data_IF_551127907728
#
_entry.id   IF_551127907728
#
_cell.length_a   1.000
_cell.length_b   1.000
_cell.length_c   1.000
_cell.angle_alpha   90.00
_cell.angle_beta   90.00
_cell.angle_gamma   90.00
#
_symmetry.space_group_name_H-M   'P 1'
#
loop_
_entity.id
_entity.type
_entity.pdbx_description
1 polymer ?
#
# COMPACT_ATOMS: atom_id res chain seq x y z
N UNK A 1 -26.41 46.64 36.09
CA UNK A 1 -25.99 46.24 34.32
C UNK A 1 -24.86 45.44 34.13
N UNK A 2 -24.56 44.73 34.12
CA UNK A 2 -23.59 43.98 34.02
C UNK A 2 -23.04 43.82 32.88
N UNK A 3 -22.04 44.07 32.03
CA UNK A 3 -21.49 43.57 30.71
C UNK A 3 -20.89 42.41 30.86
N UNK A 4 -21.55 41.44 30.30
CA UNK A 4 -21.35 39.89 30.08
C UNK A 4 -20.17 39.99 29.14
N UNK A 5 -19.08 40.00 29.38
CA UNK A 5 -17.56 39.59 28.96
C UNK A 5 -17.54 38.34 28.69
N UNK A 6 -17.87 38.06 27.21
CA UNK A 6 -17.64 36.91 26.54
C UNK A 6 -16.30 36.32 26.66
N UNK A 7 -15.84 34.88 27.79
CA UNK A 7 -14.43 34.41 27.63
C UNK A 7 -13.77 34.40 26.36
N UNK A 8 -12.78 34.97 26.01
CA UNK A 8 -12.17 34.86 25.20
C UNK A 8 -11.80 33.21 25.06
N UNK A 9 -12.55 33.26 23.72
CA UNK A 9 -12.34 31.74 22.80
C UNK A 9 -10.77 31.81 22.54
N UNK A 10 -9.71 31.43 23.30
CA UNK A 10 -8.40 30.98 23.53
C UNK A 10 -7.99 30.40 21.72
N UNK A 11 -8.33 31.29 21.13
CA UNK A 11 -7.38 30.80 19.64
C UNK A 11 -6.20 30.77 19.66
N UNK A 12 -5.85 28.83 19.80
CA UNK A 12 -4.38 28.49 20.11
C UNK A 12 -3.80 28.83 18.75
N UNK A 13 -3.98 29.31 17.70
CA UNK A 13 -2.80 29.93 16.26
C UNK A 13 -3.63 30.61 15.21
N UNK A 14 -3.03 31.80 15.06
CA UNK A 14 -3.80 32.04 13.54
C UNK A 14 -2.95 32.60 13.05
N UNK A 15 -2.06 32.21 11.70
CA UNK A 15 -1.27 32.18 10.71
C UNK A 15 -1.76 32.15 9.93
N UNK A 16 -0.86 32.80 8.59
CA UNK A 16 -1.16 33.19 6.75
C UNK A 16 -0.40 31.95 5.91
N UNK A 17 -1.21 31.11 5.92
CA UNK A 17 -0.27 29.68 5.59
C UNK A 17 -0.57 29.69 3.87
N UNK A 18 0.53 29.96 3.08
CA UNK A 18 0.96 30.56 1.74
C UNK A 18 0.42 28.42 1.03
N UNK A 19 -0.22 28.57 0.17
CA UNK A 19 -0.87 27.19 -0.55
C UNK A 19 0.51 26.93 -1.21
N UNK A 20 0.85 26.32 -1.66
CA UNK A 20 1.99 25.51 -1.99
C UNK A 20 1.70 24.96 -2.89
N UNK A 21 2.81 24.29 -4.12
CA UNK A 21 2.18 23.27 -5.09
C UNK A 21 2.15 21.57 -3.96
N UNK A 22 2.13 21.31 -2.87
CA UNK A 22 2.17 19.88 -2.08
C UNK A 22 1.15 20.23 -1.24
N UNK A 23 0.53 21.46 -1.20
CA UNK A 23 -1.05 21.43 -0.18
C UNK A 23 -1.07 22.52 0.85
N UNK A 24 -1.50 22.43 1.98
CA UNK A 24 -1.40 23.28 3.02
C UNK A 24 -0.20 22.38 4.35
N UNK A 25 0.80 23.02 4.24
CA UNK A 25 1.98 22.83 5.00
C UNK A 25 1.83 23.61 6.65
N UNK A 26 1.56 22.92 7.16
CA UNK A 26 1.97 22.93 8.72
C UNK A 26 2.98 23.78 9.13
N UNK A 27 3.08 24.69 10.02
CA UNK A 27 4.40 25.58 10.45
C UNK A 27 4.98 24.23 11.23
N UNK A 28 6.01 24.47 11.35
CA UNK A 28 7.15 23.37 12.32
C UNK A 28 6.45 23.51 13.56
N UNK A 29 5.97 24.88 14.30
CA UNK A 29 5.89 24.74 15.62
C UNK A 29 4.80 23.97 16.14
N UNK A 30 3.83 23.88 15.15
CA UNK A 30 2.48 23.44 15.25
C UNK A 30 2.16 21.81 15.15
N UNK A 31 3.24 21.91 14.19
CA UNK A 31 3.51 20.12 14.24
C UNK A 31 4.11 19.65 15.00
N UNK A 32 4.55 20.25 15.71
CA UNK A 32 5.48 19.83 17.08
C UNK A 32 4.47 19.71 18.54
N UNK A 33 3.55 20.74 18.42
CA UNK A 33 2.89 20.82 19.44
C UNK A 33 1.70 19.85 19.16
N UNK A 34 0.93 19.84 18.00
CA UNK A 34 -0.31 19.06 17.69
C UNK A 34 0.24 17.59 17.50
N UNK A 35 1.25 17.02 17.41
CA UNK A 35 1.53 15.77 17.16
C UNK A 35 2.41 15.65 18.00
N UNK A 36 2.62 15.88 19.54
CA UNK A 36 3.74 15.07 20.80
C UNK A 36 3.01 13.61 20.73
N UNK A 37 3.82 12.79 21.24
CA UNK A 37 3.54 10.89 21.34
C UNK A 37 2.32 11.00 22.39
N UNK A 38 2.96 11.99 23.49
CA UNK A 38 2.48 11.54 24.86
C UNK A 38 1.16 12.54 25.31
N UNK A 39 0.02 12.97 24.40
CA UNK A 39 -0.92 13.36 24.49
C UNK A 39 -1.70 13.78 23.24
N UNK A 40 -3.39 13.26 23.66
CA UNK A 40 -4.31 13.18 22.36
C UNK A 40 -4.39 14.81 22.51
N UNK A 41 -4.59 15.43 21.20
CA UNK A 41 -4.93 16.61 21.22
C UNK A 41 -5.94 16.76 20.22
N UNK A 42 -7.20 17.23 20.39
CA UNK A 42 -8.12 17.32 20.02
C UNK A 42 -8.25 18.44 19.37
N UNK A 43 -8.64 19.22 17.48
CA UNK A 43 -8.63 20.25 17.52
C UNK A 43 -9.50 20.78 15.83
N UNK A 44 -10.03 21.57 15.69
CA UNK A 44 -10.76 22.34 14.73
C UNK A 44 -10.23 23.09 13.94
N UNK A 45 -10.31 22.65 12.68
CA UNK A 45 -9.56 24.11 12.03
C UNK A 45 -10.72 24.52 10.80
N UNK A 46 -10.66 25.96 10.88
CA UNK A 46 -11.77 26.95 10.65
C UNK A 46 -11.15 27.78 8.89
N UNK A 47 -11.51 27.16 8.35
CA UNK A 47 -11.32 28.09 6.59
C UNK A 47 -12.24 28.93 6.56
N UNK A 48 -12.23 30.20 6.70
CA UNK A 48 -12.71 31.31 6.18
C UNK A 48 -13.12 31.74 5.02
N UNK A 49 -14.07 31.98 4.26
CA UNK A 49 -14.80 32.28 3.04
C UNK A 49 -13.58 33.49 2.49
N UNK A 50 -13.66 34.37 3.32
CA UNK A 50 -13.04 36.11 3.24
C UNK A 50 -11.78 36.25 3.74
N UNK A 51 -10.91 35.29 4.34
CA UNK A 51 -9.74 35.37 4.84
C UNK A 51 -8.42 34.79 4.27
N UNK A 52 -7.33 35.19 4.20
CA UNK A 52 -6.17 34.16 3.64
C UNK A 52 -5.75 33.51 4.76
N UNK A 53 -6.18 33.37 5.96
CA UNK A 53 -5.93 32.96 7.27
C UNK A 53 -6.84 31.68 7.40
N UNK A 54 -5.64 30.81 8.05
CA UNK A 54 -6.14 29.52 9.19
C UNK A 54 -5.94 30.08 10.55
N UNK A 55 -7.91 29.31 10.91
CA UNK A 55 -7.60 29.54 12.20
C UNK A 55 -8.00 28.05 12.95
N UNK A 56 -6.99 27.83 14.31
CA UNK A 56 -6.88 26.35 14.70
C UNK A 56 -7.75 26.47 15.98
N UNK A 57 -8.50 25.93 16.53
CA UNK A 57 -8.85 25.85 17.75
C UNK A 57 -8.85 24.70 18.34
N UNK A 58 -8.05 24.52 19.50
CA UNK A 58 -8.08 23.45 20.36
C UNK A 58 -9.21 23.37 21.11
N UNK A 59 -9.73 21.94 21.27
CA UNK A 59 -10.92 21.50 21.27
C UNK A 59 -10.55 20.81 23.00
N UNK A 60 -11.39 21.08 23.90
CA UNK A 60 -11.55 19.52 24.74
C UNK A 60 -12.35 18.18 24.52
N UNK A 61 -11.96 17.20 24.66
CA UNK A 61 -12.51 15.97 24.97
C UNK A 61 -14.35 15.83 24.98
N UNK A 62 -14.95 17.10 25.92
CA UNK A 62 -15.92 17.15 26.12
C UNK A 62 -16.79 17.82 24.77
N UNK A 63 -16.01 18.96 24.14
CA UNK A 63 -16.16 19.91 22.67
C UNK A 63 -16.49 18.75 21.83
N UNK A 64 -15.81 17.75 21.70
CA UNK A 64 -15.51 17.23 20.08
C UNK A 64 -16.58 15.57 20.75
N UNK A 65 -16.73 15.62 21.90
CA UNK A 65 -18.57 14.23 22.06
C UNK A 65 -19.27 15.37 21.39
N UNK A 66 -19.28 16.85 21.95
CA UNK A 66 -20.70 17.69 21.57
C UNK A 66 -20.63 17.81 19.91
N UNK A 67 -19.68 18.12 19.39
CA UNK A 67 -19.85 18.20 18.10
C UNK A 67 -20.20 16.92 16.99
N UNK A 68 -19.53 16.00 17.54
CA UNK A 68 -19.76 14.34 17.23
C UNK A 68 -21.37 14.39 17.27
N UNK A 69 -21.92 14.51 18.10
CA UNK A 69 -23.43 14.05 18.29
C UNK A 69 -24.48 14.86 17.33
N UNK A 70 -23.98 16.40 17.36
CA UNK A 70 -24.44 17.56 16.56
C UNK A 70 -24.59 17.21 14.75
N UNK A 71 -23.02 16.87 14.52
CA UNK A 71 -23.41 16.36 12.95
C UNK A 71 -23.43 15.41 13.01
N UNK A 72 -24.12 14.76 13.72
CA UNK A 72 -25.11 13.35 13.64
C UNK A 72 -26.17 13.44 13.45
N UNK A 73 -26.34 14.62 14.19
CA UNK A 73 -28.14 15.30 13.97
C UNK A 73 -28.98 16.23 13.56
N UNK A 74 -27.68 16.89 12.43
CA UNK A 74 -27.85 17.58 11.27
C UNK A 74 -28.00 17.22 9.92
N UNK A 75 -28.11 15.91 9.84
CA UNK A 75 -28.65 15.31 8.17
C UNK A 75 -29.92 15.19 8.62
N UNK A 76 -30.32 16.15 8.94
CA UNK A 76 -31.83 16.33 8.44
C UNK A 76 -32.75 16.77 7.30
N UNK A 77 -33.20 16.08 6.73
CA UNK A 77 -33.80 15.93 4.91
C UNK A 77 -34.01 17.56 4.60
N UNK A 78 -33.08 17.46 3.48
CA UNK A 78 -33.87 18.46 2.99
C UNK A 78 -34.97 18.09 1.18
N UNK A 79 -35.63 18.43 0.98
CA UNK A 79 -36.40 17.74 0.13
C UNK A 79 -36.72 18.47 -1.43
N UNK A 80 -35.69 17.46 -2.24
CA UNK A 80 -35.76 17.35 -3.61
C UNK A 80 -36.91 17.00 -4.32
N UNK A 81 -37.33 17.39 -5.33
CA UNK A 81 -38.58 17.05 -6.13
C UNK A 81 -38.37 15.64 -6.61
N UNK A 82 -39.49 14.94 -6.93
CA UNK A 82 -40.15 13.68 -7.38
C UNK A 82 -39.33 13.42 -8.58
N UNK A 83 -39.00 12.72 -9.04
CA UNK A 83 -38.42 12.05 -10.63
C UNK A 83 -39.00 10.51 -10.12
N UNK A 84 -40.17 9.74 -10.39
CA UNK A 84 -40.35 8.44 -10.31
C UNK A 84 -39.07 7.70 -11.06
N UNK A 85 -38.27 6.85 -10.25
CA UNK A 85 -37.70 5.33 -10.57
C UNK A 85 -37.61 4.48 -9.45
N UNK A 86 -38.47 3.09 -9.35
CA UNK A 86 -37.90 1.90 -9.42
C UNK A 86 -37.66 1.86 -8.31
N UNK A 87 -38.86 0.70 -7.15
CA UNK A 87 -38.53 0.62 -6.20
C UNK A 87 -36.99 -0.31 -5.64
N UNK A 88 -36.67 0.08 -4.64
CA UNK A 88 -35.77 -0.32 -4.10
C UNK A 88 -35.74 -2.07 -3.51
N UNK A 89 -34.71 -2.27 -3.81
CA UNK A 89 -34.53 -3.82 -2.79
C UNK A 89 -33.56 -3.46 -2.21
N UNK A 90 -34.01 -3.61 -0.93
CA UNK A 90 -32.85 -4.12 0.25
C UNK A 90 -31.46 -3.50 0.14
N UNK A 91 -31.04 -2.35 0.88
CA UNK A 91 -30.01 -1.93 1.66
C UNK A 91 -28.75 -3.26 1.93
N UNK A 92 -27.45 -3.21 1.09
CA UNK A 92 -26.71 -3.54 0.98
C UNK A 92 -25.77 -2.29 2.59
N UNK A 93 -24.87 -2.74 2.68
CA UNK A 93 -23.86 -1.90 3.46
C UNK A 93 -23.26 -1.39 1.90
N UNK A 94 -23.17 -0.23 2.10
CA UNK A 94 -22.09 1.20 1.03
C UNK A 94 -21.01 0.43 0.85
N UNK A 95 -21.32 -0.97 -0.20
CA UNK A 95 -19.89 -1.10 -0.89
C UNK A 95 -19.22 0.25 -1.53
N UNK A 96 -18.52 0.60 -0.92
CA UNK A 96 -17.67 2.21 -1.73
C UNK A 96 -16.14 1.85 -1.76
N UNK A 97 -15.63 2.40 -3.19
CA UNK A 97 -13.96 2.58 -3.49
C UNK A 97 -13.43 3.27 -2.50
N UNK A 98 -12.42 2.09 -1.93
CA UNK A 98 -11.03 2.71 -1.18
C UNK A 98 -9.85 3.73 -1.97
N UNK A 99 -10.34 5.02 -2.51
CA UNK A 99 -9.55 5.87 -3.28
C UNK A 99 -8.24 5.92 -2.46
N UNK A 100 -7.69 5.86 -0.84
CA UNK A 100 -6.76 5.96 -0.76
C UNK A 100 -5.61 5.02 -0.77
N UNK A 101 -5.85 3.73 -1.22
CA UNK A 101 -4.91 2.59 -1.28
C UNK A 101 -5.15 2.60 -2.61
N UNK A 102 -6.42 2.77 -3.76
CA UNK A 102 -5.92 2.71 -5.13
C UNK A 102 -4.55 3.80 -5.70
N UNK A 103 -4.71 5.21 -5.35
CA UNK A 103 -4.29 6.63 -5.83
C UNK A 103 -3.13 6.89 -4.44
N UNK A 104 -1.86 5.69 -4.34
CA UNK A 104 -1.40 5.91 -4.13
C UNK A 104 0.06 7.04 -4.67
N UNK A 105 0.19 7.21 -5.72
CA UNK A 105 1.06 8.30 -6.35
C UNK A 105 0.01 9.45 -6.79
N UNK A 106 0.28 10.37 -6.99
CA UNK A 106 -0.16 11.29 -7.96
C UNK A 106 -0.14 11.40 -8.97
N UNK A 107 -0.60 11.86 -9.99
CA UNK A 107 -0.88 12.09 -11.11
C UNK A 107 -2.09 13.12 -11.98
N UNK A 108 -1.39 13.42 -13.78
CA UNK A 108 -2.21 14.74 -13.92
C UNK A 108 -4.24 14.20 -13.99
N UNK A 109 -4.29 13.42 -14.48
CA UNK A 109 -5.67 12.89 -14.84
C UNK A 109 -6.57 12.21 -13.74
N UNK A 110 -6.06 12.29 -11.96
CA UNK A 110 -6.41 11.59 -11.30
C UNK A 110 -7.87 11.94 -11.21
N UNK A 111 -7.89 13.42 -10.79
CA UNK A 111 -9.61 14.15 -10.53
C UNK A 111 -10.20 13.64 -12.31
N UNK A 112 -10.10 14.04 -13.03
CA UNK A 112 -11.05 13.17 -14.05
C UNK A 112 -11.24 11.64 -14.33
N UNK A 113 -10.42 10.90 -13.77
CA UNK A 113 -10.39 8.93 -14.10
C UNK A 113 -11.20 8.75 -12.82
N UNK A 114 -10.60 9.67 -11.37
CA UNK A 114 -12.11 8.85 -10.56
C UNK A 114 -13.14 8.68 -10.67
N UNK A 115 -13.74 9.69 -11.17
CA UNK A 115 -15.59 9.21 -11.57
C UNK A 115 -15.74 8.25 -12.44
N UNK A 116 -14.69 8.15 -13.44
CA UNK A 116 -15.15 6.74 -14.63
C UNK A 116 -14.63 5.72 -13.62
N UNK A 117 -13.60 5.58 -12.80
CA UNK A 117 -13.73 4.22 -12.60
C UNK A 117 -14.16 4.35 -11.31
N UNK A 118 -15.37 4.98 -10.45
CA UNK A 118 -15.90 4.99 -9.41
C UNK A 118 -16.99 4.57 -10.10
N UNK A 119 -17.60 5.08 -11.64
CA UNK A 119 -18.37 4.29 -12.38
C UNK A 119 -18.86 2.85 -12.64
N UNK A 120 -17.44 3.02 -12.87
CA UNK A 120 -16.69 1.02 -13.29
C UNK A 120 -16.88 0.09 -12.23
N UNK A 121 -16.33 0.53 -11.26
CA UNK A 121 -16.76 -0.04 -9.35
C UNK A 121 -18.24 -0.44 -9.55
N UNK A 122 -18.47 0.82 -9.29
CA UNK A 122 -20.29 0.51 -9.24
C UNK A 122 -21.22 -0.27 -10.30
N UNK A 123 -20.87 -0.52 -11.60
CA UNK A 123 -21.05 -1.58 -12.18
C UNK A 123 -20.60 -3.04 -11.97
N UNK A 124 -19.41 -3.34 -11.17
CA UNK A 124 -19.61 -4.78 -10.94
C UNK A 124 -19.92 -5.07 -9.74
N UNK A 125 -20.80 -3.94 -9.07
CA UNK A 125 -21.17 -4.22 -7.98
C UNK A 125 -22.80 -4.83 -8.02
N UNK A 126 -23.24 -4.84 -9.88
CA UNK A 126 -24.52 -4.61 -10.30
C UNK A 126 -25.00 -6.43 -9.71
N UNK A 127 -25.85 -6.68 -9.79
CA UNK A 127 -26.54 -8.11 -9.63
C UNK A 127 -27.71 -8.23 -10.61
N UNK A 128 -27.35 -8.81 -12.04
CA UNK A 128 -26.12 -9.09 -12.19
C UNK A 128 -25.31 -8.54 -12.83
N UNK A 129 -24.13 -8.83 -12.88
CA UNK A 129 -22.68 -8.14 -12.81
C UNK A 129 -22.77 -7.54 -15.16
N UNK A 130 -22.63 -6.35 -14.87
CA UNK A 130 -22.52 -6.04 -16.33
C UNK A 130 -20.77 -5.76 -16.62
N UNK A 131 -20.45 -6.81 -16.91
CA UNK A 131 -18.98 -6.76 -17.41
C UNK A 131 -18.62 -5.87 -18.77
N UNK A 132 -19.32 -5.74 -19.55
CA UNK A 132 -19.04 -5.12 -20.90
C UNK A 132 -18.86 -3.94 -20.38
N UNK A 133 -20.08 -3.29 -19.68
CA UNK A 133 -20.11 -1.70 -19.44
C UNK A 133 -18.69 -1.03 -18.00
N UNK A 134 -19.17 -2.41 -16.92
CA UNK A 134 -17.63 -1.83 -16.12
C UNK A 134 -16.02 -2.02 -17.01
N UNK A 135 -15.81 -2.92 -17.88
CA UNK A 135 -15.06 -2.92 -18.27
C UNK A 135 -14.61 -2.03 -19.34
N UNK A 136 -15.48 -1.74 -20.35
CA UNK A 136 -15.46 -0.39 -21.05
C UNK A 136 -14.93 1.05 -20.56
N UNK A 137 -15.82 0.94 -19.56
CA UNK A 137 -14.98 2.08 -18.52
C UNK A 137 -14.01 2.19 -18.39
N UNK A 138 -12.99 1.02 -17.53
CA UNK A 138 -11.96 0.96 -17.50
C UNK A 138 -10.54 1.01 -18.61
N UNK A 139 -11.31 0.66 -20.07
CA UNK A 139 -10.49 0.47 -21.22
C UNK A 139 -10.54 2.10 -21.52
N UNK A 140 -11.64 2.57 -21.34
CA UNK A 140 -11.70 3.82 -22.09
C UNK A 140 -10.68 5.03 -21.06
N UNK A 141 -10.53 4.82 -19.44
CA UNK A 141 -9.82 5.16 -19.01
C UNK A 141 -8.39 5.32 -18.83
N UNK A 142 -8.14 3.70 -19.78
CA UNK A 142 -6.71 3.10 -19.59
C UNK A 142 -6.30 3.84 -21.16
N UNK A 143 -7.32 4.62 -22.09
CA UNK A 143 -6.77 4.51 -23.69
C UNK A 143 -7.05 6.55 -23.94
N UNK A 144 -7.77 6.72 -23.05
CA UNK A 144 -7.98 8.76 -23.19
C UNK A 144 -7.56 9.08 -22.43
N UNK A 145 -6.77 8.77 -21.00
CA UNK A 145 -6.13 9.46 -20.17
C UNK A 145 -4.64 9.34 -20.09
N UNK A 146 -3.74 8.64 -21.01
CA UNK A 146 -2.87 8.26 -21.18
C UNK A 146 -1.92 9.57 -21.74
N UNK A 147 -0.89 9.74 -21.15
CA UNK A 147 -0.19 10.88 -21.25
C UNK A 147 0.61 10.95 -22.42
N UNK A 148 2.03 11.73 -22.99
CA UNK A 148 3.44 11.81 -23.81
C UNK A 148 4.23 11.24 -22.30
N UNK A 149 4.04 11.14 -20.94
CA UNK A 149 5.28 11.45 -19.84
C UNK A 149 4.59 9.60 -19.27
N UNK A 150 5.60 8.64 -19.34
CA UNK A 150 5.59 7.32 -19.27
C UNK A 150 5.85 7.07 -17.85
N UNK A 151 5.85 8.05 -17.11
CA UNK A 151 5.63 8.02 -15.97
C UNK A 151 4.44 8.17 -15.07
N UNK A 152 3.93 8.97 -15.89
CA UNK A 152 2.70 9.35 -15.22
C UNK A 152 1.23 7.72 -15.66
N UNK A 153 2.01 7.68 -17.25
CA UNK A 153 0.95 6.80 -17.92
C UNK A 153 1.02 5.38 -16.50
N UNK A 154 2.70 4.63 -15.62
CA UNK A 154 2.64 3.58 -15.12
C UNK A 154 2.04 4.14 -13.93
N UNK A 155 1.92 5.31 -13.08
CA UNK A 155 1.10 5.23 -11.92
C UNK A 155 -0.35 5.14 -12.02
N UNK A 156 -0.94 5.83 -13.64
CA UNK A 156 -2.49 5.39 -13.90
C UNK A 156 -2.44 3.86 -14.19
N UNK A 157 -1.63 3.24 -14.41
CA UNK A 157 -1.63 1.84 -14.37
C UNK A 157 -2.02 0.97 -13.25
N UNK A 158 -1.02 1.76 -12.78
CA UNK A 158 -1.07 0.84 -11.08
C UNK A 158 -2.17 1.27 -10.39
N UNK A 159 -2.30 2.35 -10.28
CA UNK A 159 -3.75 2.85 -10.03
C UNK A 159 -4.88 1.56 -10.78
N UNK A 160 -5.35 2.13 -11.40
CA UNK A 160 -6.08 0.43 -12.24
C UNK A 160 -6.34 -0.71 -12.00
N UNK A 161 -4.56 -1.45 -11.54
CA UNK A 161 -4.29 -2.72 -11.13
C UNK A 161 -5.06 -2.79 -9.85
N UNK A 162 -4.72 -1.72 -8.49
CA UNK A 162 -5.08 -2.20 -7.69
C UNK A 162 -6.69 -1.98 -7.23
N UNK A 163 -7.78 -0.99 -8.08
CA UNK A 163 -8.70 -1.25 -8.03
C UNK A 163 -9.64 -2.27 -8.71
N UNK A 164 -8.78 -2.70 -9.81
CA UNK A 164 -9.31 -4.05 -10.22
C UNK A 164 -8.62 -5.41 -9.38
N UNK A 165 -7.80 -5.76 -8.47
CA UNK A 165 -7.54 -6.35 -7.37
C UNK A 165 -8.77 -6.17 -6.55
N UNK A 166 -8.98 -5.00 -6.15
CA UNK A 166 -9.99 -5.19 -4.74
C UNK A 166 -11.24 -5.47 -5.40
N UNK A 167 -11.75 -5.34 -7.09
CA UNK A 167 -12.71 -5.60 -7.40
C UNK A 167 -12.95 -7.62 -7.68
N UNK A 168 -11.37 -7.93 -7.65
CA UNK A 168 -11.00 -9.41 -7.80
C UNK A 168 -11.82 -9.85 -6.44
N UNK A 169 -10.98 -9.57 -5.60
CA UNK A 169 -11.17 -10.15 -4.06
C UNK A 169 -12.98 -10.26 -4.11
N UNK A 170 -13.50 -8.34 -3.57
CA UNK A 170 -15.08 -8.32 -3.22
C UNK A 170 -16.30 -8.53 -4.10
N UNK A 171 -16.17 -8.76 -5.65
CA UNK A 171 -16.81 -9.18 -6.25
C UNK A 171 -16.87 -10.64 -7.20
N UNK A 172 -15.84 -11.49 -6.77
CA UNK A 172 -15.44 -12.78 -7.63
C UNK A 172 -15.47 -12.96 -8.69
N UNK A 173 -14.07 -11.99 -9.02
CA UNK A 173 -13.90 -12.02 -10.47
C UNK A 173 -12.31 -12.61 -10.68
N UNK A 174 -11.89 -13.65 -10.89
CA UNK A 174 -10.63 -13.96 -10.60
C UNK A 174 -10.19 -14.13 -12.03
N UNK A 175 -10.71 -14.08 -13.24
CA UNK A 175 -10.25 -13.59 -14.30
C UNK A 175 -9.60 -11.99 -15.12
N UNK A 176 -9.85 -11.51 -13.79
CA UNK A 176 -9.16 -9.61 -14.16
C UNK A 176 -7.68 -10.28 -13.65
N UNK A 177 -7.11 -10.59 -12.86
CA UNK A 177 -5.43 -10.95 -13.19
C UNK A 177 -5.40 -11.41 -14.06
N UNK A 178 -5.67 -12.55 -14.96
CA UNK A 178 -5.10 -12.81 -15.88
C UNK A 178 -5.03 -11.68 -17.03
N UNK A 179 -6.33 -10.71 -17.20
CA UNK A 179 -6.47 -9.55 -17.89
C UNK A 179 -5.57 -8.54 -17.64
N UNK A 180 -5.70 -8.10 -16.25
CA UNK A 180 -4.15 -7.17 -15.79
C UNK A 180 -2.69 -8.02 -16.25
N UNK A 181 -2.35 -8.73 -16.23
CA UNK A 181 -1.14 -9.39 -16.40
C UNK A 181 -0.97 -9.13 -18.15
N UNK A 182 -2.03 -9.45 -18.99
CA UNK A 182 -1.84 -9.66 -20.11
C UNK A 182 -2.08 -7.80 -20.81
N UNK A 183 -3.03 -7.07 -20.15
CA UNK A 183 -3.02 -5.73 -21.15
C UNK A 183 -2.75 -4.81 -20.41
N UNK A 184 -2.50 -4.81 -19.02
CA UNK A 184 -1.96 -3.64 -18.20
C UNK A 184 -0.46 -3.79 -18.18
N UNK A 185 0.15 -4.85 -17.32
CA UNK A 185 1.43 -5.13 -16.88
C UNK A 185 2.02 -4.66 -17.87
N UNK A 186 2.17 -5.18 -19.14
CA UNK A 186 3.52 -4.57 -19.57
C UNK A 186 3.83 -3.52 -20.41
N UNK A 187 2.75 -2.80 -20.23
CA UNK A 187 2.65 -1.29 -21.05
C UNK A 187 3.36 -0.42 -19.54
N UNK A 188 3.71 -1.19 -18.69
CA UNK A 188 4.37 -0.20 -17.34
C UNK A 188 5.66 -0.23 -17.25
N UNK A 189 6.16 1.16 -17.93
CA UNK A 189 7.59 1.14 -18.71
C UNK A 189 8.11 1.48 -17.86
N UNK A 190 8.11 2.02 -16.21
CA UNK A 190 8.59 2.34 -14.87
C UNK A 190 8.87 1.02 -14.36
N UNK A 191 10.42 0.10 -14.00
CA UNK A 191 10.95 -1.02 -14.11
C UNK A 191 10.49 -1.27 -12.42
N UNK A 192 10.14 0.04 -11.44
CA UNK A 192 9.91 0.02 -9.94
C UNK A 192 8.57 -0.47 -10.05
N UNK A 193 7.42 0.50 -10.85
CA UNK A 193 6.07 0.32 -10.84
C UNK A 193 5.54 -1.37 -11.36
N UNK A 194 6.60 -1.45 -12.48
CA UNK A 194 6.03 -2.88 -12.48
C UNK A 194 6.66 -3.74 -11.76
N UNK A 195 7.42 -3.66 -11.07
CA UNK A 195 7.36 -4.83 -9.92
C UNK A 195 6.32 -4.85 -9.02
N UNK A 196 6.37 -3.36 -8.51
CA UNK A 196 5.07 -3.44 -7.95
C UNK A 196 4.00 -3.70 -8.03
N UNK A 197 3.23 -3.74 -9.36
CA UNK A 197 2.24 -3.98 -9.98
C UNK A 197 2.13 -5.81 -10.36
N UNK A 198 3.62 -6.38 -10.13
CA UNK A 198 3.43 -7.94 -10.19
C UNK A 198 3.56 -8.39 -8.88
N UNK A 199 3.82 -7.78 -7.87
CA UNK A 199 3.78 -7.89 -6.53
C UNK A 199 2.19 -8.17 -6.10
N UNK A 200 1.22 -6.63 -6.41
CA UNK A 200 0.12 -7.50 -6.04
C UNK A 200 -0.73 -8.22 -6.61
N UNK A 201 -0.26 -8.37 -7.52
CA UNK A 201 -0.86 -10.11 -8.71
C UNK A 201 -0.57 -10.85 -7.79
N UNK A 202 0.75 -11.15 -7.36
CA UNK A 202 1.41 -11.72 -6.58
C UNK A 202 0.19 -12.24 -5.53
N UNK A 203 0.05 -11.75 -4.35
CA UNK A 203 -0.23 -11.04 -3.45
C UNK A 203 -1.64 -12.01 -3.46
N UNK A 204 -2.19 -10.93 -4.17
CA UNK A 204 -3.95 -11.20 -5.03
C UNK A 204 -4.08 -12.94 -5.35
N UNK A 205 -2.76 -13.80 -5.76
CA UNK A 205 -2.86 -14.99 -7.27
C UNK A 205 -2.88 -15.79 -5.26
N UNK A 206 -1.89 -15.61 -4.61
CA UNK A 206 -1.69 -16.52 -3.60
C UNK A 206 -2.93 -16.61 -2.75
N UNK A 207 -3.56 -15.68 -2.03
CA UNK A 207 -4.71 -15.34 -1.39
C UNK A 207 -6.22 -16.60 -2.04
N UNK A 208 -5.92 -15.82 -3.66
CA UNK A 208 -7.31 -16.57 -3.90
C UNK A 208 -6.53 -18.23 -4.67
N UNK A 209 -5.70 -18.76 -4.21
CA UNK A 209 -4.97 -20.01 -4.60
C UNK A 209 -5.28 -20.54 -5.71
N UNK A 210 -4.49 -19.22 -6.49
CA UNK A 210 -3.91 -19.70 -7.86
C UNK A 210 -2.69 -19.46 -8.02
N UNK A 211 -2.10 -20.81 -7.17
CA UNK A 211 -0.97 -21.33 -7.37
C UNK A 211 0.22 -21.05 -8.39
N UNK A 212 0.09 -21.54 -9.69
CA UNK A 212 0.47 -21.28 -11.13
C UNK A 212 0.85 -20.01 -11.47
N UNK A 213 -0.39 -18.92 -11.58
CA UNK A 213 0.04 -17.40 -11.53
C UNK A 213 0.35 -17.12 -10.36
N UNK A 214 0.61 -17.23 -9.17
CA UNK A 214 1.74 -16.81 -8.70
C UNK A 214 3.06 -17.11 -8.59
N UNK A 215 3.31 -18.38 -9.25
CA UNK A 215 4.60 -18.80 -9.80
C UNK A 215 4.90 -18.16 -10.98
N UNK A 216 3.72 -17.63 -11.95
CA UNK A 216 4.47 -16.90 -13.02
C UNK A 216 4.89 -15.27 -12.66
N UNK A 217 4.16 -15.19 -11.54
CA UNK A 217 4.57 -13.43 -10.83
C UNK A 217 5.59 -13.39 -10.06
N UNK A 218 6.26 -14.61 -9.36
CA UNK A 218 7.21 -14.80 -8.83
C UNK A 218 8.56 -14.68 -9.89
N UNK A 219 8.50 -15.47 -10.82
CA UNK A 219 9.63 -15.56 -12.26
C UNK A 219 10.08 -14.13 -12.49
N UNK A 220 8.64 -13.55 -12.77
CA UNK A 220 8.74 -11.88 -13.43
C UNK A 220 9.49 -10.90 -12.99
N UNK A 221 9.35 -11.27 -11.13
CA UNK A 221 9.49 -10.16 -10.37
C UNK A 221 11.46 -10.41 -10.38
N UNK A 222 11.32 -12.22 -10.07
CA UNK A 222 12.86 -12.26 -9.63
C UNK A 222 13.74 -11.80 -10.73
N UNK A 223 12.79 -11.91 -12.70
CA UNK A 223 13.65 -11.75 -13.89
C UNK A 223 13.77 -9.91 -13.49
N UNK A 224 13.17 -9.33 -12.69
CA UNK A 224 13.11 -8.10 -12.55
C UNK A 224 14.29 -7.48 -11.98
N UNK A 225 14.29 -8.49 -10.81
CA UNK A 225 15.72 -8.53 -9.82
C UNK A 225 17.20 -8.81 -10.33
N UNK A 226 16.73 -9.64 -11.56
CA UNK A 226 18.34 -10.04 -11.77
C UNK A 226 18.94 -9.20 -13.10
N UNK A 227 17.72 -8.41 -13.85
CA UNK A 227 17.82 -7.53 -14.89
C UNK A 227 18.68 -6.09 -13.84
N UNK A 228 18.81 -5.91 -12.88
CA UNK A 228 19.63 -5.10 -11.91
C UNK A 228 21.36 -4.60 -12.19
N UNK A 229 22.05 -4.18 -12.39
CA UNK A 229 23.17 -4.62 -12.22
C UNK A 229 23.71 -4.88 -11.04
N UNK A 230 24.86 -5.67 -11.04
CA UNK A 230 25.44 -5.96 -9.07
C UNK A 230 26.13 -5.01 -8.42
N UNK A 231 25.87 -3.61 -9.46
CA UNK A 231 26.87 -2.51 -8.26
C UNK A 231 25.68 -1.97 -7.57
N UNK A 232 24.18 -2.51 -7.97
CA UNK A 232 23.22 -1.84 -7.56
C UNK A 232 22.49 -2.55 -6.77
N UNK A 233 23.63 -3.44 -5.44
CA UNK A 233 22.84 -3.95 -4.50
C UNK A 233 21.51 -3.67 -3.86
N UNK A 234 21.37 -2.61 -2.99
CA UNK A 234 20.89 -1.71 -2.69
C UNK A 234 19.36 -2.04 -3.54
N UNK A 235 19.27 -1.84 -5.11
CA UNK A 235 17.42 -2.09 -5.48
C UNK A 235 17.51 -3.90 -5.43
N UNK A 236 18.20 -4.12 -5.83
CA UNK A 236 18.37 -5.55 -5.78
C UNK A 236 17.62 -6.45 -4.18
N UNK A 237 18.53 -5.99 -3.29
CA UNK A 237 17.81 -6.24 -1.84
C UNK A 237 16.71 -5.65 -1.44
N UNK A 238 16.19 -4.54 -1.52
CA UNK A 238 15.05 -3.94 -1.74
C UNK A 238 13.90 -4.64 -2.28
N UNK A 239 14.02 -4.91 -3.23
CA UNK A 239 13.27 -5.58 -4.43
C UNK A 239 12.96 -6.86 -3.53
N UNK A 240 14.10 -8.08 -3.35
CA UNK A 240 14.24 -9.15 -2.47
C UNK A 240 13.07 -8.70 -1.37
N UNK A 241 13.46 -7.82 -0.32
CA UNK A 241 13.03 -7.17 0.53
C UNK A 241 11.00 -7.28 0.37
N UNK A 242 10.66 -6.51 -0.37
CA UNK A 242 9.23 -6.29 -0.57
C UNK A 242 8.81 -8.17 -1.66
N UNK A 243 8.95 -8.69 -2.11
CA UNK A 243 9.29 -9.97 -2.60
C UNK A 243 8.53 -10.84 -1.30
N UNK A 244 9.65 -10.90 -0.10
CA UNK A 244 9.72 -11.71 0.90
C UNK A 244 7.99 -11.11 1.45
N UNK A 245 8.34 -9.93 2.10
CA UNK A 245 7.07 -9.21 2.70
C UNK A 245 5.52 -9.78 2.05
N UNK A 246 5.48 -9.48 0.40
CA UNK A 246 4.44 -10.11 0.28
C UNK A 246 4.05 -11.89 0.36
N UNK A 247 4.91 -12.35 0.45
CA UNK A 247 4.56 -13.90 0.42
C UNK A 247 4.97 -14.74 2.35
N UNK A 248 5.47 -13.92 2.65
CA UNK A 248 5.85 -14.74 4.01
C UNK A 248 4.70 -15.39 5.50
N UNK A 249 3.59 -14.74 4.61
CA UNK A 249 2.39 -15.21 5.61
C UNK A 249 1.20 -15.72 5.26
N UNK A 250 1.60 -15.82 3.64
CA UNK A 250 0.53 -16.30 2.82
C UNK A 250 1.27 -18.17 2.56
N UNK A 251 0.03 -18.84 2.32
CA UNK A 251 0.43 -20.49 2.12
C UNK A 251 1.30 -20.71 0.75
N UNK A 252 2.03 -21.02 0.53
CA UNK A 252 2.58 -21.58 -1.08
C UNK A 252 2.81 -22.71 -1.52
N UNK A 253 3.10 -23.12 -2.62
CA UNK A 253 3.81 -24.26 -2.59
C UNK A 253 5.04 -24.63 -2.85
N UNK A 254 5.60 -25.91 -2.45
CA UNK A 254 6.86 -26.49 -2.71
C UNK A 254 7.42 -25.71 -3.92
N UNK A 255 6.87 -25.73 -5.13
CA UNK A 255 7.63 -24.96 -6.04
C UNK A 255 7.96 -23.69 -5.90
N UNK A 256 7.10 -22.53 -5.65
CA UNK A 256 7.22 -21.44 -5.12
C UNK A 256 8.27 -21.44 -4.05
N UNK A 257 8.67 -22.24 -3.15
CA UNK A 257 9.27 -22.52 -1.75
C UNK A 257 10.96 -22.70 -2.27
N UNK A 258 10.76 -23.73 -3.19
CA UNK A 258 12.17 -23.90 -4.14
C UNK A 258 12.85 -23.06 -4.43
N UNK A 259 12.28 -22.05 -5.76
CA UNK A 259 11.88 -21.09 -6.35
C UNK A 259 12.80 -20.00 -5.39
N UNK A 260 12.12 -19.39 -4.74
CA UNK A 260 12.55 -18.32 -3.80
C UNK A 260 14.03 -18.64 -2.82
N UNK A 261 14.17 -20.17 -2.25
CA UNK A 261 15.18 -20.63 -2.17
C UNK A 261 16.08 -20.84 -2.72
N UNK A 262 16.70 -21.32 -4.03
CA UNK A 262 17.57 -21.18 -4.93
C UNK A 262 18.02 -19.99 -5.57
N UNK A 263 16.89 -18.69 -5.57
CA UNK A 263 17.26 -17.28 -5.85
C UNK A 263 18.05 -16.82 -4.17
N UNK A 264 17.63 -17.48 -3.78
CA UNK A 264 18.05 -16.29 -2.31
C UNK A 264 19.78 -16.79 -1.94
N UNK A 265 20.07 -18.21 -1.52
CA UNK A 265 21.36 -18.78 -2.06
C UNK A 265 22.41 -18.20 -3.30
N UNK A 266 21.87 -18.10 -4.94
CA UNK A 266 22.87 -17.84 -5.48
C UNK A 266 23.48 -16.46 -4.97
N UNK A 267 22.49 -15.92 -4.67
CA UNK A 267 22.48 -14.03 -4.22
C UNK A 267 23.50 -14.41 -3.44
N UNK A 268 23.40 -15.28 -2.25
CA UNK A 268 23.85 -15.68 -1.58
C UNK A 268 25.68 -15.58 -0.91
N UNK A 269 25.85 -16.62 -2.20
CA UNK A 269 26.99 -17.08 -2.68
C UNK A 269 27.87 -15.89 -3.41
N UNK A 270 27.37 -15.11 -3.87
CA UNK A 270 27.65 -14.04 -4.84
C UNK A 270 27.77 -12.82 -4.45
N UNK A 271 27.60 -12.59 -3.50
CA UNK A 271 27.51 -11.23 -2.51
C UNK A 271 29.05 -11.02 -1.66
N UNK A 272 29.84 -10.63 -2.18
CA UNK A 272 30.94 -10.34 -0.68
C UNK A 272 30.86 -9.35 0.65
N UNK A 273 30.17 -8.68 0.37
CA UNK A 273 29.34 -7.37 1.81
C UNK A 273 29.07 -8.37 2.79
N UNK A 274 29.26 -8.41 4.33
CA UNK A 274 28.58 -8.92 5.28
C UNK A 274 27.35 -8.02 5.17
N UNK A 275 26.84 -7.09 5.51
CA UNK A 275 25.50 -6.57 5.94
C UNK A 275 24.43 -6.88 4.74
N UNK A 276 24.73 -7.19 3.45
CA UNK A 276 24.13 -7.69 2.37
C UNK A 276 23.82 -9.51 2.99
N UNK A 277 25.03 -9.87 2.87
CA UNK A 277 24.91 -11.65 3.67
C UNK A 277 23.87 -12.06 5.02
N UNK A 278 24.01 -10.58 5.57
CA UNK A 278 22.83 -10.70 6.75
C UNK A 278 22.03 -10.79 6.55
N UNK A 279 21.46 -9.61 5.68
CA UNK A 279 20.21 -9.67 4.83
C UNK A 279 19.74 -10.96 4.48
N UNK A 280 20.72 -11.59 3.80
CA UNK A 280 19.97 -13.07 3.39
C UNK A 280 19.39 -13.75 4.40
N UNK A 281 20.25 -13.89 5.25
CA UNK A 281 20.03 -15.21 6.46
C UNK A 281 18.87 -14.31 7.24
N UNK A 282 18.12 -13.39 6.75
CA UNK A 282 17.05 -12.44 7.70
C UNK A 282 16.07 -12.89 6.03
N UNK A 283 16.47 -13.00 5.26
CA UNK A 283 15.27 -13.06 4.11
C UNK A 283 14.54 -14.51 4.26
N UNK A 284 15.88 -15.68 4.44
CA UNK A 284 15.45 -17.05 4.64
C UNK A 284 15.06 -17.13 6.18
N UNK A 285 15.19 -16.60 6.79
CA UNK A 285 14.44 -16.88 8.67
C UNK A 285 12.81 -16.15 8.15
N UNK A 286 12.43 -15.25 7.36
CA UNK A 286 11.42 -14.66 7.37
C UNK A 286 10.59 -15.45 6.56
N UNK A 287 11.22 -16.39 5.37
CA UNK A 287 10.15 -17.27 5.04
C UNK A 287 10.03 -18.72 5.75
N UNK A 288 10.94 -19.07 6.87
CA UNK A 288 11.02 -19.94 7.63
C UNK A 288 11.47 -21.03 6.94
N UNK A 289 12.95 -20.50 6.45
CA UNK A 289 13.82 -21.71 5.74
C UNK A 289 14.99 -21.72 7.19
N UNK A 290 14.62 -21.91 8.22
CA UNK A 290 15.64 -22.05 9.80
C UNK A 290 16.95 -22.65 9.87
N UNK A 291 16.64 -23.97 8.91
CA UNK A 291 18.37 -24.18 9.15
C UNK A 291 19.50 -23.79 7.96
N UNK A 292 18.48 -23.12 6.65
CA UNK A 292 19.13 -22.82 5.51
C UNK A 292 19.94 -21.64 6.52
N UNK A 293 19.05 -20.99 6.88
CA UNK A 293 19.54 -19.40 7.54
C UNK A 293 20.65 -19.79 8.69
N UNK A 294 20.11 -20.84 9.31
CA UNK A 294 21.47 -21.14 10.38
C UNK A 294 22.74 -21.70 10.09
N UNK A 295 22.89 -22.21 8.91
CA UNK A 295 23.81 -22.88 8.11
C UNK A 295 24.51 -21.58 7.37
N UNK A 296 24.31 -20.92 6.50
CA UNK A 296 24.81 -19.54 6.51
C UNK A 296 25.15 -18.56 7.42
N UNK A 297 24.21 -18.18 8.51
CA UNK A 297 24.33 -17.47 9.82
C UNK A 297 26.05 -17.80 10.43
N UNK A 298 26.66 -19.55 10.40
CA UNK A 298 27.34 -19.77 10.94
C UNK A 298 28.54 -19.75 9.96
N UNK A 299 28.35 -20.01 8.56
CA UNK A 299 29.53 -19.55 7.43
C UNK A 299 30.09 -18.28 7.46
N UNK A 300 29.06 -17.30 7.70
CA UNK A 300 29.67 -16.10 7.95
C UNK A 300 30.17 -15.73 9.23
N UNK A 301 29.58 -16.07 10.27
CA UNK A 301 30.23 -16.11 11.66
C UNK A 301 31.71 -16.95 11.99
N UNK A 302 32.19 -17.22 10.87
CA UNK A 302 33.48 -17.89 11.09
C UNK A 302 34.65 -17.53 9.75
N UNK A 303 33.89 -16.78 9.01
CA UNK A 303 34.60 -16.29 7.99
C UNK A 303 34.68 -14.31 8.36
N UNK A 304 33.98 -14.34 9.65
CA UNK A 304 33.82 -12.22 10.04
C UNK A 304 35.17 -12.44 11.22
N UNK A 305 36.61 -11.70 11.03
CA UNK A 305 37.45 -11.60 11.76
C UNK A 305 36.84 -11.46 13.39
N UNK A 306 38.03 -12.13 14.58
CA UNK A 306 37.42 -11.80 15.85
C UNK A 306 37.28 -10.49 16.53
N UNK A 307 37.32 -9.11 16.15
CA UNK A 307 37.50 -7.88 16.44
C UNK A 307 36.06 -6.72 15.48
N UNK A 308 35.57 -7.86 14.52
CA UNK A 308 34.87 -7.09 13.65
C UNK A 308 33.08 -6.75 14.82
N UNK A 309 32.66 -5.74 14.64
CA UNK A 309 31.67 -5.13 15.43
C UNK A 309 30.28 -5.85 14.91
N UNK A 310 30.44 -7.17 13.65
CA UNK A 310 29.18 -7.72 13.03
C UNK A 310 29.30 -8.93 14.25
N UNK A 311 30.15 -9.28 14.84
CA UNK A 311 30.75 -10.71 15.43
C UNK A 311 29.46 -11.06 16.01
N UNK A 312 29.18 -9.55 17.13
CA UNK A 312 28.20 -9.69 18.01
C UNK A 312 26.84 -9.75 17.68
N UNK A 313 26.30 -9.22 16.50
CA UNK A 313 25.23 -9.08 15.68
C UNK A 313 24.41 -10.97 15.26
N UNK A 314 25.92 -11.48 14.56
CA UNK A 314 25.66 -12.55 14.08
C UNK A 314 25.83 -13.32 15.46
N UNK A 315 26.11 -13.56 16.75
CA UNK A 315 25.94 -14.64 17.55
C UNK A 315 24.51 -13.79 17.86
N UNK A 316 23.74 -13.30 17.92
CA UNK A 316 22.52 -13.19 18.13
C UNK A 316 22.07 -13.92 17.62
N UNK A 317 21.92 -13.77 15.95
CA UNK A 317 21.02 -14.14 14.98
C UNK A 317 21.54 -15.64 14.95
N UNK A 318 22.42 -16.09 14.86
CA UNK A 318 22.83 -17.60 15.62
C UNK A 318 22.11 -18.18 16.43
N UNK A 319 21.92 -17.77 17.66
CA UNK A 319 21.51 -18.02 18.82
C UNK A 319 19.70 -17.97 18.69
N UNK A 320 18.99 -16.60 17.91
CA UNK A 320 17.53 -17.04 17.49
C UNK A 320 17.57 -18.48 16.92
N UNK A 321 18.18 -18.18 15.46
CA UNK A 321 17.92 -19.60 14.93
C UNK A 321 18.01 -21.04 15.69
N UNK A 322 18.99 -21.06 16.39
CA UNK A 322 19.26 -22.48 17.09
C UNK A 322 18.16 -22.52 17.65
N UNK A 323 17.48 -21.99 18.23
CA UNK A 323 16.20 -21.95 18.87
C UNK A 323 14.69 -21.69 18.30
N UNK A 324 14.65 -21.28 17.31
CA UNK A 324 13.90 -21.44 16.47
C UNK A 324 13.12 -22.92 15.83
N UNK A 325 11.64 -22.61 16.04
CA UNK A 325 10.90 -24.26 15.83
C UNK A 325 11.43 -24.47 14.03
N UNK A 326 11.93 -25.48 13.80
CA UNK A 326 12.03 -26.03 12.42
C UNK A 326 10.90 -26.72 12.08
N UNK A 327 10.41 -25.86 10.75
CA UNK A 327 9.25 -25.81 9.80
C UNK A 327 9.70 -26.32 8.43
N UNK A 328 10.83 -26.78 8.08
CA UNK A 328 11.11 -27.10 6.99
C UNK A 328 10.62 -28.57 6.91
N UNK A 329 10.37 -29.39 7.95
CA UNK A 329 9.53 -30.81 8.04
C UNK A 329 8.31 -30.79 7.66
N UNK A 330 7.51 -30.06 7.18
CA UNK A 330 5.88 -29.92 6.89
C UNK A 330 6.10 -30.84 5.10
N UNK A 331 6.73 -32.09 5.41
CA UNK A 331 6.98 -32.75 4.35
C UNK A 331 5.60 -33.94 5.01
N UNK A 332 4.72 -34.29 4.48
CA UNK A 332 3.94 -35.26 4.32
C UNK A 332 2.65 -35.11 2.99
#
# INVERSE_FOLDING_TARGET
MAQDKRPEEEVFFEDIIKKTKTGITFPKELRESLFNEEIETFFKIIVPKEKDKIILEVLTEEEVKNLNVKAKESKSKSPTKITQKIIDKKTSEKIAPNWGEYFIYDFKNREKIQPILESAFYKFAETPINLEDAMGRIKYALVSFLSGTKTENAKLYLSIIKLLIDITERFDQPNLIDWIFEKIVPNIESKFLYEQALLELLEVSLKIKRYEKAELFIFYVLKNIDDYPRSELYNIFNSFKQLIKKVRFIERTEKIDLLLKEKLMEYGEGVEDNDYKIQIVEFLEDLNYIELAYSLAKTIQKSLPPDSVKVSEMRKIVKRLYTAPITEDKIN
#
